data_IF_533138943916
#
_entry.id   IF_533138943916
#
_cell.length_a   1.000
_cell.length_b   1.000
_cell.length_c   1.000
_cell.angle_alpha   90.00
_cell.angle_beta   90.00
_cell.angle_gamma   90.00
#
_symmetry.space_group_name_H-M   'P 1'
#
loop_
_entity.id
_entity.type
_entity.pdbx_description
1 polymer ?
#
# COMPACT_ATOMS: atom_id res chain seq x y z
N UNK A 1 -19.73 -1.04 -14.10
CA UNK A 1 -19.85 -1.78 -13.27
C UNK A 1 -18.85 -1.84 -11.67
N UNK A 2 -19.14 -2.60 -11.05
CA UNK A 2 -18.15 -1.69 -9.65
C UNK A 2 -16.95 -2.44 -9.82
N UNK A 3 -15.85 -2.10 -9.18
CA UNK A 3 -14.24 -2.42 -9.21
C UNK A 3 -14.00 -3.08 -8.50
N UNK A 4 -13.38 -3.89 -8.86
CA UNK A 4 -12.86 -5.31 -8.12
C UNK A 4 -12.16 -5.28 -6.85
N UNK A 5 -12.54 -5.35 -5.81
CA UNK A 5 -11.83 -5.60 -4.56
C UNK A 5 -9.83 -5.25 -5.04
N UNK A 6 -9.32 -5.32 -6.01
CA UNK A 6 -7.84 -5.52 -6.25
C UNK A 6 -7.72 -4.18 -6.74
N UNK A 7 -8.83 -3.51 -7.69
CA UNK A 7 -8.31 -2.24 -8.45
C UNK A 7 -9.07 -1.26 -7.23
N UNK A 8 -10.17 -1.13 -5.96
CA UNK A 8 -10.38 -0.57 -5.08
C UNK A 8 -9.09 -0.05 -4.15
N UNK A 9 -8.82 -1.39 -3.32
CA UNK A 9 -7.19 -1.26 -3.08
C UNK A 9 -5.88 -0.57 -3.65
N UNK A 10 -5.75 -1.13 -4.65
CA UNK A 10 -4.81 -0.23 -5.88
C UNK A 10 -4.83 1.40 -6.17
N UNK A 11 -6.11 2.24 -5.95
CA UNK A 11 -6.81 3.51 -6.26
C UNK A 11 -6.77 3.88 -4.64
N UNK A 12 -6.52 3.62 -3.34
CA UNK A 12 -6.59 3.97 -2.44
C UNK A 12 -4.88 3.75 -2.06
N UNK A 13 -4.43 2.88 -2.28
CA UNK A 13 -2.39 2.98 -2.09
C UNK A 13 -1.68 4.33 -2.99
N UNK A 14 -2.68 4.16 -4.29
CA UNK A 14 -1.89 5.21 -5.37
C UNK A 14 -2.48 6.83 -4.12
N UNK A 15 -3.43 6.62 -3.97
CA UNK A 15 -4.16 8.03 -3.23
C UNK A 15 -2.77 8.13 -1.82
N UNK A 16 -2.82 7.35 -1.18
CA UNK A 16 -1.71 7.53 -0.03
C UNK A 16 -0.87 8.06 -0.40
N UNK A 17 -0.24 7.22 -1.59
CA UNK A 17 1.13 7.26 -1.69
C UNK A 17 1.74 8.88 -2.30
N UNK A 18 0.48 9.55 -3.00
CA UNK A 18 0.20 11.00 -2.98
C UNK A 18 1.08 12.20 -2.11
N UNK A 19 0.77 11.48 -0.62
CA UNK A 19 1.51 12.06 0.10
C UNK A 19 2.32 11.52 1.62
N UNK A 20 2.07 10.09 1.38
CA UNK A 20 3.44 9.51 1.94
C UNK A 20 4.68 8.44 1.27
N UNK A 21 5.17 9.61 0.95
CA UNK A 21 6.62 9.66 0.65
C UNK A 21 7.92 8.86 1.63
N UNK A 22 8.91 7.73 1.40
CA UNK A 22 9.82 7.42 2.35
C UNK A 22 10.95 8.07 1.77
N UNK A 23 12.08 8.30 2.21
CA UNK A 23 13.05 9.08 2.26
C UNK A 23 14.03 8.29 3.14
N UNK A 24 15.07 8.13 2.80
CA UNK A 24 16.67 7.39 3.33
C UNK A 24 16.78 7.30 4.94
N UNK A 25 16.36 8.38 5.39
CA UNK A 25 16.37 8.87 6.51
C UNK A 25 14.87 8.32 7.29
N UNK A 26 13.73 8.53 6.70
CA UNK A 26 12.44 7.80 6.97
C UNK A 26 11.52 7.28 6.20
N UNK A 27 12.25 6.10 6.20
CA UNK A 27 11.45 4.75 4.87
C UNK A 27 10.20 4.37 5.27
N UNK A 28 9.22 4.26 3.90
CA UNK A 28 8.15 4.04 4.26
C UNK A 28 7.77 2.45 4.64
N UNK A 29 6.82 2.09 5.28
CA UNK A 29 6.62 1.50 5.20
C UNK A 29 5.13 0.92 4.73
N UNK A 30 5.51 -0.73 3.74
CA UNK A 30 4.38 -1.01 2.93
C UNK A 30 4.13 -2.18 3.48
N UNK A 31 2.29 -2.55 3.76
CA UNK A 31 2.28 -3.86 4.35
C UNK A 31 1.33 -4.29 3.18
N UNK A 32 1.21 -5.62 2.92
CA UNK A 32 0.24 -6.54 1.85
C UNK A 32 -0.46 -7.49 2.89
N UNK A 33 -1.59 -7.68 3.30
CA UNK A 33 -2.46 -8.70 3.83
C UNK A 33 -2.72 -9.49 3.18
N UNK A 34 -2.32 -10.82 3.31
CA UNK A 34 -2.88 -11.57 2.42
C UNK A 34 -4.33 -12.52 3.44
N UNK A 35 -4.87 -13.84 3.12
CA UNK A 35 -5.78 -14.46 3.91
C UNK A 35 -4.87 -15.49 5.15
N UNK A 36 -3.73 -15.25 4.73
CA UNK A 36 -2.90 -16.71 5.84
C UNK A 36 -2.21 -15.66 6.46
N UNK A 37 -1.13 -14.72 5.99
CA UNK A 37 -0.33 -13.63 6.75
C UNK A 37 -0.50 -12.22 6.22
N UNK A 38 0.23 -11.80 6.92
CA UNK A 38 0.90 -10.40 6.60
C UNK A 38 2.27 -10.34 6.42
N UNK A 39 2.40 -9.53 5.14
CA UNK A 39 4.09 -8.82 4.63
C UNK A 39 4.29 -7.94 5.29
N UNK A 40 5.63 -7.42 5.25
CA UNK A 40 5.70 -5.72 5.32
C UNK A 40 7.08 -5.78 4.73
N UNK A 41 7.65 -4.51 4.17
CA UNK A 41 8.51 -3.89 3.83
C UNK A 41 8.80 -2.66 4.30
N UNK A 42 9.59 -1.98 4.44
CA UNK A 42 10.91 -0.83 4.34
C UNK A 42 10.80 -0.67 3.25
N UNK A 43 10.81 0.61 2.60
CA UNK A 43 11.27 0.94 1.03
C UNK A 43 10.98 2.36 1.20
#
# INVERSE_FOLDING_TARGET
MALTKAERRLRIRRRIRKVVTGTAQKPRLSVFRSNKEIYAQLI
#
